data_IF_770107513370
#
_entry.id   IF_770107513370
#
_cell.length_a   1.000
_cell.length_b   1.000
_cell.length_c   1.000
_cell.angle_alpha   90.00
_cell.angle_beta   90.00
_cell.angle_gamma   90.00
#
_symmetry.space_group_name_H-M   'P 1'
#
loop_
_entity.id
_entity.type
_entity.pdbx_description
1 polymer ?
#
# COMPACT_ATOMS: atom_id res chain seq x y z
N UNK A 1 18.40 -7.97 6.64
CA UNK A 1 17.60 -6.33 6.97
C UNK A 1 16.51 -6.25 7.22
N UNK A 2 15.67 -5.91 8.84
CA UNK A 2 14.66 -5.84 8.94
C UNK A 2 13.83 -5.15 8.14
N UNK A 3 12.28 -5.86 7.39
CA UNK A 3 11.79 -5.68 6.76
C UNK A 3 10.63 -4.23 8.00
N UNK A 4 10.62 -3.30 7.97
CA UNK A 4 9.91 -2.31 8.55
C UNK A 4 8.37 -2.07 8.80
N UNK A 5 7.83 -2.81 7.27
CA UNK A 5 6.41 -2.21 7.02
C UNK A 5 6.33 -2.90 5.32
N UNK A 6 5.13 -3.07 5.10
CA UNK A 6 4.21 -3.06 3.64
C UNK A 6 3.53 -2.43 3.14
N UNK A 7 3.44 -1.55 2.16
CA UNK A 7 2.25 -0.55 1.45
C UNK A 7 1.51 -1.95 0.80
N UNK A 8 0.19 -2.20 1.50
CA UNK A 8 -0.93 -3.20 0.98
C UNK A 8 -2.23 -2.37 0.33
N UNK A 9 -2.30 -2.93 -1.20
CA UNK A 9 -3.25 -2.18 -2.13
C UNK A 9 -4.44 -3.17 -2.04
N UNK A 10 -5.35 -3.20 -1.83
CA UNK A 10 -6.94 -3.92 -2.03
C UNK A 10 -7.33 -2.85 -3.17
N UNK A 11 -8.75 -3.77 -3.76
CA UNK A 11 -9.35 -3.53 -3.93
C UNK A 11 -10.93 -3.56 -3.59
N UNK A 12 -11.70 -2.55 -2.78
CA UNK A 12 -12.89 -2.60 -1.70
C UNK A 12 -13.89 -2.61 -1.94
N UNK A 13 -14.72 -2.42 -2.47
CA UNK A 13 -16.18 -2.16 -3.57
C UNK A 13 -15.62 -1.61 -4.57
N UNK A 14 -15.87 -0.32 -4.88
CA UNK A 14 -15.47 0.56 -6.09
C UNK A 14 -13.90 1.47 -5.68
N UNK A 15 -12.89 0.97 -4.56
CA UNK A 15 -12.01 1.82 -4.23
C UNK A 15 -10.73 0.84 -4.49
N UNK A 16 -10.17 1.41 -4.87
CA UNK A 16 -8.41 0.64 -4.93
C UNK A 16 -7.66 1.56 -3.63
N UNK A 17 -7.99 1.52 -2.39
CA UNK A 17 -7.19 1.23 -1.14
C UNK A 17 -5.87 1.30 -0.65
N UNK A 18 -5.49 1.56 -0.14
CA UNK A 18 -3.79 2.00 0.13
C UNK A 18 -3.74 1.80 1.88
N UNK A 19 -3.09 0.73 2.76
CA UNK A 19 -2.88 0.34 3.80
C UNK A 19 -1.18 0.31 3.69
N UNK A 20 -0.85 0.72 4.89
CA UNK A 20 0.51 0.77 5.77
C UNK A 20 0.26 -0.85 6.74
N UNK A 21 0.85 -1.86 6.74
CA UNK A 21 0.56 -2.97 7.37
C UNK A 21 2.05 -3.71 7.44
N UNK A 22 2.17 -4.54 8.81
CA UNK A 22 3.08 -4.98 9.38
C UNK A 22 3.58 -6.39 8.17
N UNK A 23 5.13 -6.64 7.84
CA UNK A 23 5.61 -7.92 6.83
C UNK A 23 4.37 -8.84 6.80
N UNK A 24 4.29 -9.43 7.92
CA UNK A 24 3.35 -10.35 7.78
C UNK A 24 1.75 -10.63 7.92
N UNK A 25 1.26 -9.65 8.69
CA UNK A 25 -0.06 -9.22 9.09
C UNK A 25 -0.90 -8.16 8.37
N UNK A 26 -2.35 -8.05 8.22
CA UNK A 26 -3.13 -6.84 8.15
C UNK A 26 -3.29 -6.88 9.49
N UNK A 27 -3.39 -7.12 10.73
CA UNK A 27 -3.57 -6.68 11.94
C UNK A 27 -3.06 -5.40 12.22
N UNK A 28 -3.97 -4.17 12.46
CA UNK A 28 -3.62 -3.01 12.80
C UNK A 28 -3.40 -2.37 11.51
N UNK A 29 -3.58 -2.62 10.49
CA UNK A 29 -3.34 -1.82 9.17
C UNK A 29 -3.64 -0.29 9.19
N UNK A 30 -2.99 0.28 8.86
CA UNK A 30 -3.58 1.91 8.84
C UNK A 30 -3.86 2.12 7.44
N UNK A 31 -5.05 2.52 7.54
CA UNK A 31 -5.60 3.32 6.07
C UNK A 31 -4.85 4.83 5.60
N UNK A 32 -4.16 4.66 4.74
CA UNK A 32 -3.38 5.78 4.13
C UNK A 32 -3.94 6.49 3.32
N UNK A 33 -5.02 5.59 1.87
CA UNK A 33 -5.85 7.04 1.34
C UNK A 33 -6.31 5.35 0.65
N UNK A 34 -7.66 5.79 -0.37
CA UNK A 34 -8.14 5.51 -1.75
C UNK A 34 -8.65 5.98 -2.53
N UNK A 35 -8.73 5.13 -3.52
CA UNK A 35 -8.77 6.02 -5.02
C UNK A 35 -10.11 5.19 -5.61
N UNK A 36 -11.16 6.05 -6.02
CA UNK A 36 -12.28 5.02 -7.00
C UNK A 36 -11.73 4.97 -8.38
N UNK A 37 -11.90 3.28 -8.41
CA UNK A 37 -11.45 2.67 -9.40
C UNK A 37 -11.95 2.91 -10.61
N UNK A 38 -13.18 3.75 -10.20
CA UNK A 38 -13.56 4.91 -12.08
C UNK A 38 -12.11 5.19 -12.61
N UNK A 39 -11.51 5.84 -11.79
CA UNK A 39 -10.20 6.81 -11.77
C UNK A 39 -9.24 6.31 -12.63
N UNK A 40 -8.74 5.30 -12.10
CA UNK A 40 -7.71 4.17 -12.03
C UNK A 40 -7.88 2.91 -13.43
N UNK A 41 -8.97 3.07 -13.71
CA UNK A 41 -9.41 1.45 -14.23
C UNK A 41 -9.22 2.31 -15.79
N UNK A 42 -7.44 1.29 -16.59
CA UNK A 42 -7.56 1.65 -18.25
C UNK A 42 -6.39 2.94 -17.80
N UNK A 43 -6.07 3.64 -17.33
CA UNK A 43 -5.20 4.60 -16.50
C UNK A 43 -3.99 4.19 -15.69
N UNK A 44 -3.32 3.17 -16.24
CA UNK A 44 -1.80 3.22 -15.61
C UNK A 44 -0.89 4.37 -15.19
N UNK A 45 -0.85 5.28 -15.64
CA UNK A 45 -0.33 6.26 -15.57
C UNK A 45 -1.00 6.69 -13.60
N UNK A 46 -2.08 6.81 -13.78
CA UNK A 46 -3.04 7.41 -12.69
C UNK A 46 -2.57 6.68 -11.28
N UNK A 47 -2.80 4.90 -11.79
CA UNK A 47 -2.47 4.15 -10.73
C UNK A 47 -0.74 4.23 -10.18
N UNK A 48 -0.06 4.47 -11.25
CA UNK A 48 1.48 4.77 -10.80
C UNK A 48 1.50 5.70 -9.87
N UNK A 49 1.09 7.01 -10.13
CA UNK A 49 1.13 7.72 -9.59
C UNK A 49 0.82 8.12 -8.07
N UNK A 50 -0.80 7.21 -7.91
CA UNK A 50 -1.31 6.82 -6.75
C UNK A 50 -0.34 6.57 -5.91
N UNK A 51 0.24 5.10 -6.42
CA UNK A 51 1.15 4.60 -5.56
C UNK A 51 2.44 4.83 -5.32
N UNK A 52 2.57 5.54 -5.99
CA UNK A 52 3.85 7.11 -5.90
C UNK A 52 4.14 7.47 -4.73
N UNK A 53 2.40 8.42 -4.45
CA UNK A 53 2.28 9.33 -3.60
C UNK A 53 1.98 8.37 -2.20
N UNK A 54 1.12 6.87 -2.40
CA UNK A 54 1.31 6.13 -0.62
C UNK A 54 2.64 5.88 -0.64
N UNK A 55 3.52 5.72 -1.95
CA UNK A 55 4.95 5.03 -0.88
C UNK A 55 6.06 6.13 -0.49
N UNK A 56 5.81 7.36 -0.51
CA UNK A 56 6.22 8.58 -0.52
C UNK A 56 5.54 8.74 1.36
N UNK A 57 4.38 8.17 1.44
CA UNK A 57 3.22 8.64 2.45
C UNK A 57 4.02 7.25 3.66
N UNK A 58 4.38 6.40 3.42
CA UNK A 58 5.03 5.39 4.52
C UNK A 58 6.03 5.59 4.84
N UNK A 59 6.50 6.05 3.54
CA UNK A 59 8.27 6.63 4.09
C UNK A 59 8.39 7.63 4.83
N UNK A 60 7.67 8.64 4.64
CA UNK A 60 7.48 9.63 5.94
C UNK A 60 7.04 9.73 7.24
N UNK A 61 6.01 8.50 7.22
CA UNK A 61 5.54 7.92 8.49
C UNK A 61 6.74 6.98 9.43
N UNK A 62 7.52 6.50 8.72
CA UNK A 62 8.63 5.09 9.05
C UNK A 62 9.59 5.99 9.51
N UNK A 63 10.12 7.32 8.48
CA UNK A 63 11.23 8.46 8.80
C UNK A 63 10.72 8.96 10.02
N UNK A 64 9.76 9.19 9.91
CA UNK A 64 9.36 10.42 11.32
C UNK A 64 9.27 9.29 12.67
N UNK A 65 9.27 7.95 12.41
CA UNK A 65 8.76 7.31 14.05
C UNK A 65 10.13 6.58 14.07
N UNK A 66 11.28 6.20 13.01
CA UNK A 66 12.01 5.41 13.17
C UNK A 66 13.75 6.37 13.38
N UNK A 67 13.43 7.53 12.84
CA UNK A 67 14.65 8.89 12.63
C UNK A 67 15.39 8.06 10.69
N UNK A 68 14.80 7.19 10.36
CA UNK A 68 15.46 6.92 9.56
C UNK A 68 14.08 6.43 7.99
N UNK A 69 15.06 7.39 7.00
CA UNK A 69 14.17 6.94 5.33
C UNK A 69 14.16 5.21 5.29
N UNK A 70 13.06 4.83 5.10
CA UNK A 70 12.91 3.21 4.75
C UNK A 70 13.69 3.05 3.09
N UNK A 71 14.16 2.17 2.65
CA UNK A 71 14.30 2.27 1.37
C UNK A 71 13.37 0.84 0.59
N UNK A 72 13.21 1.39 -0.01
CA UNK A 72 11.81 0.66 -0.94
C UNK A 72 12.18 -0.31 -1.80
N UNK A 73 11.58 -1.97 -1.85
CA UNK A 73 12.51 -3.31 -2.04
C UNK A 73 11.56 -3.76 -3.19
N UNK A 74 10.80 -2.98 -4.03
CA UNK A 74 10.32 -2.97 -5.30
C UNK A 74 8.78 -3.67 -4.76
N UNK A 75 7.59 -3.66 -5.80
CA UNK A 75 6.22 -4.21 -5.89
C UNK A 75 6.58 -5.96 -5.71
N UNK A 76 5.68 -6.61 -4.85
CA UNK A 76 5.34 -7.61 -4.56
C UNK A 76 3.97 -7.83 -4.89
N UNK A 77 3.48 -9.57 -5.39
CA UNK A 77 2.55 -9.96 -5.06
C UNK A 77 1.83 -10.11 -4.04
N UNK A 78 0.38 -9.96 -3.75
CA UNK A 78 -0.13 -10.16 -2.17
C UNK A 78 -0.02 -11.68 -1.63
N UNK A 79 0.20 -12.24 -0.70
CA UNK A 79 0.34 -13.83 -0.63
C UNK A 79 -1.12 -14.12 -0.55
N UNK A 80 -0.61 -15.44 -1.15
CA UNK A 80 -2.21 -16.15 -1.51
C UNK A 80 -3.17 -15.95 -1.02
N UNK A 81 -2.90 -16.43 0.42
CA UNK A 81 -3.96 -16.08 1.34
C UNK A 81 -5.07 -14.93 1.40
N UNK A 82 -4.14 -14.03 1.12
CA UNK A 82 -4.73 -12.31 0.98
C UNK A 82 -5.20 -11.91 -0.41
N UNK A 83 -5.02 -12.95 -1.03
CA UNK A 83 -5.70 -12.40 -2.98
C UNK A 83 -7.59 -12.81 -2.55
N UNK A 84 -7.98 -13.11 -1.72
CA UNK A 84 -9.36 -13.64 -1.65
C UNK A 84 -10.10 -12.42 -0.90
N UNK A 85 -10.19 -11.22 -1.45
CA UNK A 85 -11.43 -9.95 -1.26
C UNK A 85 -11.93 -9.85 -2.75
N UNK A 86 -13.02 -10.85 -3.04
CA UNK A 86 -14.29 -9.91 -3.38
C UNK A 86 -14.94 -10.49 -2.58
N UNK A 87 -15.69 -9.68 -1.64
CA UNK A 87 -16.50 -9.98 -0.46
C UNK A 87 -17.50 -8.40 -1.12
#
# INVERSE_FOLDING_TARGET
MEQAGRLALRVEGNFWNAYFALPDTMEDAIFLGGVAMAVVTGHPERKAAFMGLMREAVADILEHASGTRPTWNGAQAAPEHERAGRA
#
